data_IF_270433834658
#
_entry.id   IF_270433834658
#
_cell.length_a   1.000
_cell.length_b   1.000
_cell.length_c   1.000
_cell.angle_alpha   90.00
_cell.angle_beta   90.00
_cell.angle_gamma   90.00
#
_symmetry.space_group_name_H-M   'P 1'
#
loop_
_entity.id
_entity.type
_entity.pdbx_description
1 polymer ?
#
# COMPACT_ATOMS: atom_id res chain seq x y z
N UNK A 1 17.56 -25.51 -13.13
CA UNK A 1 18.07 -24.56 -13.23
C UNK A 1 18.14 -23.99 -11.65
N UNK A 2 19.23 -23.65 -10.93
CA UNK A 2 19.40 -22.48 -9.66
C UNK A 2 19.21 -20.88 -10.41
N UNK A 3 19.03 -20.20 -9.52
CA UNK A 3 18.95 -18.94 -9.91
C UNK A 3 20.43 -18.20 -10.18
N UNK A 4 20.50 -17.37 -10.90
CA UNK A 4 21.72 -16.55 -11.30
C UNK A 4 23.10 -16.12 -10.13
N UNK A 5 22.48 -15.60 -9.59
CA UNK A 5 22.84 -15.33 -8.00
C UNK A 5 22.36 -15.82 -6.83
N UNK A 6 23.47 -15.97 -5.68
CA UNK A 6 22.89 -16.90 -4.32
C UNK A 6 22.37 -15.82 -3.15
N UNK A 7 21.81 -16.16 -2.48
CA UNK A 7 21.80 -15.04 -1.34
C UNK A 7 23.35 -15.29 -0.37
N UNK A 8 23.76 -16.06 -0.36
CA UNK A 8 25.39 -15.56 0.00
C UNK A 8 26.26 -14.57 -0.80
N UNK A 9 26.13 -15.01 -1.93
CA UNK A 9 26.85 -14.24 -3.05
C UNK A 9 26.34 -12.61 -3.64
N UNK A 10 25.25 -13.02 -3.73
CA UNK A 10 25.06 -10.84 -3.70
C UNK A 10 23.05 -11.20 -3.84
N UNK A 11 23.01 -10.93 -2.65
CA UNK A 11 21.84 -10.68 -2.24
C UNK A 11 20.26 -9.96 -2.82
N UNK A 12 21.33 -8.43 -3.10
CA UNK A 12 20.19 -7.81 -4.00
C UNK A 12 20.11 -8.18 -4.96
N UNK A 13 20.90 -8.53 -5.84
CA UNK A 13 20.83 -9.22 -6.84
C UNK A 13 19.95 -10.83 -6.82
N UNK A 14 20.39 -11.86 -6.39
CA UNK A 14 19.67 -12.73 -6.14
C UNK A 14 17.92 -12.23 -5.99
N UNK A 15 17.48 -11.23 -5.12
CA UNK A 15 16.15 -11.12 -5.10
C UNK A 15 15.63 -10.54 -5.95
N UNK A 16 16.80 -10.00 -6.99
CA UNK A 16 16.18 -9.62 -8.53
C UNK A 16 15.67 -10.69 -8.93
N UNK A 17 16.70 -11.29 -9.18
CA UNK A 17 16.44 -12.63 -9.85
C UNK A 17 15.60 -13.37 -9.69
N UNK A 18 14.88 -13.60 -8.36
CA UNK A 18 13.38 -14.30 -7.70
C UNK A 18 12.60 -13.86 -8.37
N UNK A 19 12.47 -12.34 -8.45
CA UNK A 19 11.27 -11.48 -8.86
C UNK A 19 11.05 -11.78 -10.31
N UNK A 20 12.15 -12.05 -11.32
CA UNK A 20 12.44 -12.32 -12.89
C UNK A 20 12.02 -13.36 -13.20
N UNK A 21 12.90 -14.30 -12.55
CA UNK A 21 12.76 -15.77 -12.74
C UNK A 21 11.06 -16.24 -12.57
N UNK A 22 10.31 -15.84 -11.59
CA UNK A 22 9.08 -16.30 -10.88
C UNK A 22 8.23 -15.08 -11.75
N UNK A 23 8.36 -14.82 -12.62
CA UNK A 23 7.54 -13.98 -13.66
C UNK A 23 6.73 -12.88 -12.69
N UNK A 24 6.99 -12.29 -11.67
CA UNK A 24 6.27 -11.25 -10.70
C UNK A 24 6.11 -9.94 -11.23
N UNK A 25 7.61 -9.71 -11.47
CA UNK A 25 7.08 -7.72 -12.26
C UNK A 25 8.04 -7.73 -12.71
N UNK A 26 8.08 -6.97 -13.62
CA UNK A 26 9.05 -5.74 -14.31
C UNK A 26 9.42 -4.44 -13.94
N UNK A 27 10.45 -3.88 -14.55
CA UNK A 27 10.48 -2.62 -14.73
C UNK A 27 9.27 -1.95 -16.14
N UNK A 28 8.51 -0.89 -15.54
CA UNK A 28 7.70 -0.50 -16.51
C UNK A 28 8.60 0.80 -17.46
N UNK A 29 8.59 1.71 -18.86
CA UNK A 29 8.91 2.00 -19.41
C UNK A 29 8.86 3.68 -18.50
N UNK A 30 7.83 4.12 -17.61
CA UNK A 30 7.79 5.26 -16.83
C UNK A 30 8.59 4.99 -15.61
N UNK A 31 9.55 6.40 -15.58
CA UNK A 31 10.70 5.73 -14.58
C UNK A 31 10.28 5.77 -13.05
N UNK A 32 11.03 4.77 -12.52
CA UNK A 32 10.61 3.99 -11.19
C UNK A 32 9.03 3.43 -10.84
N UNK A 33 8.76 3.38 -11.74
CA UNK A 33 7.40 2.19 -11.78
C UNK A 33 7.59 1.29 -12.40
N UNK A 34 6.76 -0.05 -12.03
CA UNK A 34 6.75 -1.15 -11.96
C UNK A 34 5.16 -1.27 -12.51
N UNK A 35 5.90 -2.51 -13.68
CA UNK A 35 4.57 -3.58 -13.62
C UNK A 35 4.27 -4.73 -13.17
N UNK A 36 3.53 -5.01 -12.33
CA UNK A 36 3.53 -6.31 -11.74
C UNK A 36 2.13 -7.40 -12.56
N UNK A 37 3.17 -8.21 -13.16
CA UNK A 37 2.44 -9.27 -13.68
C UNK A 37 1.53 -10.46 -13.43
N UNK A 38 0.70 -11.08 -14.43
CA UNK A 38 -0.07 -11.57 -13.32
C UNK A 38 -0.28 -12.87 -12.90
N UNK A 39 1.27 -13.30 -12.38
CA UNK A 39 1.55 -14.40 -11.00
C UNK A 39 1.72 -13.58 -9.93
N UNK A 40 2.31 -12.79 -9.89
CA UNK A 40 2.79 -11.23 -9.00
C UNK A 40 1.24 -10.59 -8.58
N UNK A 41 1.02 -10.56 -9.37
CA UNK A 41 -0.72 -9.73 -9.34
C UNK A 41 -1.51 -11.42 -8.28
N UNK A 42 -1.48 -12.02 -8.86
CA UNK A 42 -2.43 -13.00 -8.14
C UNK A 42 -2.32 -13.43 -6.98
N UNK A 43 -0.84 -13.07 -6.23
CA UNK A 43 -0.31 -12.95 -4.88
C UNK A 43 -0.48 -11.99 -4.05
N UNK A 44 -1.02 -10.72 -4.94
CA UNK A 44 -1.32 -9.45 -4.13
C UNK A 44 -3.10 -9.79 -3.98
N UNK A 45 -3.35 -10.28 -4.66
CA UNK A 45 -4.92 -10.25 -4.83
C UNK A 45 -5.22 -11.36 -3.59
N UNK A 46 -4.59 -12.37 -3.21
CA UNK A 46 -4.43 -13.35 -1.80
C UNK A 46 -4.28 -12.31 -0.60
N UNK A 47 -3.18 -11.52 -0.51
CA UNK A 47 -3.05 -10.62 0.45
C UNK A 47 -4.39 -9.34 0.65
N UNK A 48 -4.24 -9.07 -0.60
CA UNK A 48 -5.80 -8.25 -0.69
C UNK A 48 -6.83 -8.46 0.26
N UNK A 49 -7.46 -9.63 -0.55
CA UNK A 49 -8.88 -10.12 -0.20
C UNK A 49 -8.41 -10.75 1.30
N UNK A 50 -7.83 -11.16 1.92
CA UNK A 50 -6.97 -11.55 3.46
C UNK A 50 -7.28 -10.51 4.59
N UNK A 51 -6.49 -9.04 4.02
CA UNK A 51 -6.64 -8.55 4.84
C UNK A 51 -7.97 -7.64 4.76
N UNK A 52 -8.49 -7.36 3.78
CA UNK A 52 -9.87 -7.27 3.93
C UNK A 52 -10.99 -7.89 4.71
N UNK A 53 -10.88 -8.52 4.32
CA UNK A 53 -11.78 -9.73 5.15
C UNK A 53 -11.16 -9.57 6.87
N UNK A 54 -10.19 -9.41 7.29
CA UNK A 54 -9.77 -8.91 8.64
C UNK A 54 -9.95 -7.65 8.99
N UNK A 55 -10.23 -6.81 8.09
CA UNK A 55 -10.89 -5.15 8.41
C UNK A 55 -12.12 -5.49 8.32
N UNK A 56 -13.04 -6.36 7.76
CA UNK A 56 -13.83 -6.11 8.57
C UNK A 56 -14.43 -6.80 9.56
N UNK A 57 -13.86 -7.88 9.92
CA UNK A 57 -14.30 -8.55 11.04
C UNK A 57 -14.00 -7.45 12.23
N UNK A 58 -13.16 -6.35 12.33
CA UNK A 58 -13.08 -5.00 13.09
C UNK A 58 -13.92 -4.03 12.60
N UNK A 59 -14.75 -4.46 11.74
CA UNK A 59 -15.76 -3.34 11.52
C UNK A 59 -15.54 -2.11 10.66
N UNK A 60 -14.27 -2.62 9.68
CA UNK A 60 -14.06 -0.82 8.66
C UNK A 60 -14.86 -1.74 7.28
N UNK A 61 -15.34 -0.19 6.63
CA UNK A 61 -15.75 -0.50 5.54
C UNK A 61 -14.77 0.13 4.63
N UNK A 62 -14.98 -0.07 3.26
CA UNK A 62 -13.81 0.54 2.28
C UNK A 62 -14.65 1.55 1.98
N UNK A 63 -14.19 2.60 1.82
CA UNK A 63 -13.80 3.47 0.88
C UNK A 63 -13.19 3.77 -0.15
N UNK A 64 -13.43 4.97 -1.33
CA UNK A 64 -12.58 5.64 -2.33
C UNK A 64 -12.35 6.92 -2.49
N UNK A 65 -10.73 8.00 -2.13
CA UNK A 65 -10.84 8.71 -2.19
C UNK A 65 -10.06 9.67 -3.52
N UNK A 66 -10.59 10.49 -3.97
CA UNK A 66 -9.89 11.00 -5.14
C UNK A 66 -8.10 10.72 -5.57
N UNK A 67 -7.38 10.26 -6.21
CA UNK A 67 -6.24 10.55 -6.53
C UNK A 67 -5.95 11.99 -6.76
N UNK A 68 -6.27 13.02 -7.24
CA UNK A 68 -5.53 14.03 -7.02
C UNK A 68 -6.08 15.28 -6.36
N UNK A 69 -5.16 15.71 -5.47
CA UNK A 69 -4.87 16.72 -4.37
C UNK A 69 -5.09 17.77 -4.62
N UNK A 70 -6.02 18.89 -4.13
CA UNK A 70 -5.43 20.61 -4.76
C UNK A 70 -4.14 20.89 -3.42
N UNK A 71 -3.25 21.76 -4.44
CA UNK A 71 -2.05 21.85 -3.66
C UNK A 71 -2.32 22.54 -2.39
N UNK A 72 -3.20 23.65 -2.10
CA UNK A 72 -3.32 23.95 -1.46
C UNK A 72 -3.58 23.18 0.17
N UNK A 73 -4.68 22.38 -0.29
CA UNK A 73 -4.51 21.11 0.78
C UNK A 73 -3.06 20.65 1.60
N UNK A 74 -2.35 20.61 1.03
CA UNK A 74 -1.48 19.83 1.87
C UNK A 74 -0.78 21.21 2.23
N UNK A 75 -0.61 22.79 2.15
CA UNK A 75 -0.62 23.69 2.82
C UNK A 75 -0.55 24.05 4.15
N UNK A 76 -2.01 23.12 4.34
CA UNK A 76 -2.79 23.17 5.72
C UNK A 76 -1.89 22.38 6.97
N UNK A 77 -1.41 21.50 6.42
CA UNK A 77 -0.91 20.84 7.88
C UNK A 77 0.63 21.11 7.27
N UNK A 78 1.39 21.89 7.67
CA UNK A 78 3.06 22.13 7.94
C UNK A 78 4.01 20.70 8.22
N UNK A 79 3.38 20.06 8.91
CA UNK A 79 4.50 18.69 9.33
C UNK A 79 4.40 17.76 8.11
N UNK A 80 3.65 17.75 7.97
CA UNK A 80 2.95 16.77 6.27
C UNK A 80 3.54 16.79 5.20
N UNK A 81 4.02 18.60 4.96
CA UNK A 81 4.62 18.98 3.69
C UNK A 81 5.94 18.77 3.67
N UNK A 82 6.47 19.04 5.30
CA UNK A 82 8.52 18.84 5.36
C UNK A 82 8.01 17.25 5.14
N UNK A 83 7.35 16.65 5.48
CA UNK A 83 7.60 15.14 4.82
C UNK A 83 7.28 14.41 3.82
N UNK A 84 6.30 15.25 2.75
CA UNK A 84 5.94 14.41 1.17
C UNK A 84 6.36 15.65 0.19
N UNK A 85 6.74 16.90 0.29
CA UNK A 85 6.80 17.68 -0.43
C UNK A 85 7.66 17.79 -1.23
N UNK A 86 8.72 16.89 -0.82
CA UNK A 86 9.90 16.26 -2.00
C UNK A 86 9.72 15.37 -2.92
N UNK A 87 9.03 14.97 -2.47
CA UNK A 87 7.98 13.60 -3.65
C UNK A 87 7.39 13.77 -4.28
N UNK A 88 6.67 13.86 -4.17
CA UNK A 88 5.35 14.57 -4.95
C UNK A 88 5.42 14.73 -6.46
N UNK A 89 4.74 14.12 -7.78
CA UNK A 89 4.18 14.69 -8.79
C UNK A 89 3.19 15.72 -8.60
N UNK A 90 3.48 16.40 -9.61
CA UNK A 90 2.40 17.61 -9.75
C UNK A 90 1.68 17.95 -11.10
N UNK A 91 0.24 18.13 -11.57
CA UNK A 91 -0.02 18.09 -12.51
C UNK A 91 -0.52 19.55 -12.73
N UNK A 92 -0.16 20.24 -14.01
CA UNK A 92 -0.18 21.54 -13.80
C UNK A 92 -1.21 21.84 -14.98
N UNK A 93 -1.07 20.99 -15.85
CA UNK A 93 -2.62 21.01 -17.38
C UNK A 93 -3.34 19.89 -17.36
N UNK A 94 -4.35 20.43 -18.00
CA UNK A 94 -5.50 18.97 -18.29
C UNK A 94 -5.24 19.01 -19.76
N UNK A 95 -4.95 19.12 -20.60
CA UNK A 95 -4.66 18.82 -21.82
C UNK A 95 -3.56 18.65 -22.68
N UNK A 96 -3.51 18.16 -23.87
CA UNK A 96 -1.93 18.05 -24.61
C UNK A 96 -2.71 18.40 -26.55
N UNK A 97 -2.38 19.08 -27.19
CA UNK A 97 -2.17 19.62 -28.06
C UNK A 97 -0.78 19.22 -29.52
N UNK A 98 -1.37 18.80 -30.59
CA UNK A 98 -0.26 19.04 -31.60
C UNK A 98 0.86 19.73 -31.56
N UNK A 99 2.09 19.36 -31.69
CA UNK A 99 3.13 20.25 -32.10
C UNK A 99 3.13 20.72 -33.20
N UNK A 100 2.84 22.07 -33.69
CA UNK A 100 3.40 22.80 -34.84
C UNK A 100 4.09 22.67 -35.97
N UNK A 101 5.35 22.21 -35.85
CA UNK A 101 6.80 21.37 -36.22
C UNK A 101 6.12 19.78 -36.70
N UNK A 102 5.08 19.31 -36.15
CA UNK A 102 4.74 17.70 -36.53
C UNK A 102 5.19 16.99 -35.69
N UNK A 103 6.02 17.44 -34.79
CA UNK A 103 6.87 16.07 -33.83
C UNK A 103 6.54 15.76 -32.69
N UNK A 104 4.91 15.17 -32.74
CA UNK A 104 3.83 14.73 -31.86
C UNK A 104 3.04 15.69 -30.85
N UNK A 105 3.29 15.00 -29.84
CA UNK A 105 2.08 16.55 -29.04
C UNK A 105 2.87 16.54 -28.29
N UNK A 106 2.59 18.28 -27.18
CA UNK A 106 3.14 18.87 -26.33
C UNK A 106 2.17 19.24 -25.72
N UNK A 107 2.31 19.91 -24.58
CA UNK A 107 1.29 20.33 -23.11
C UNK A 107 1.36 21.86 -23.86
N UNK A 108 -0.37 21.49 -23.92
CA UNK A 108 -1.41 23.03 -24.37
C UNK A 108 -0.57 23.89 -23.33
N UNK A 109 -0.42 25.04 -23.55
CA UNK A 109 -0.22 26.12 -22.46
C UNK A 109 -1.61 26.77 -22.36
N UNK A 110 -2.03 26.75 -22.76
CA UNK A 110 -3.49 27.43 -22.83
C UNK A 110 -4.62 26.93 -21.84
N UNK A 111 -3.88 25.34 -21.77
CA UNK A 111 -4.80 24.23 -20.57
C UNK A 111 -4.23 24.15 -19.54
N UNK A 112 -3.40 25.26 -18.59
CA UNK A 112 -2.98 25.35 -17.53
C UNK A 112 -3.70 25.64 -15.95
N UNK A 113 -3.63 24.47 -14.98
CA UNK A 113 -4.72 24.42 -14.36
C UNK A 113 -4.67 25.98 -13.25
N UNK A 114 -6.00 26.40 -12.64
CA UNK A 114 -5.91 27.47 -11.91
C UNK A 114 -5.22 27.27 -10.95
N UNK A 115 -4.97 26.16 -10.35
CA UNK A 115 -4.59 25.75 -9.09
C UNK A 115 -3.76 24.23 -9.39
N UNK A 116 -2.78 23.70 -9.25
CA UNK A 116 -1.74 22.75 -9.38
C UNK A 116 -2.79 21.94 -8.57
N UNK A 117 -2.62 20.10 -8.80
CA UNK A 117 -3.25 19.11 -8.26
C UNK A 117 -1.87 18.03 -7.84
N UNK A 118 -1.53 17.51 -6.85
CA UNK A 118 -1.24 16.52 -6.63
C UNK A 118 -1.53 15.41 -6.43
N UNK A 119 -0.52 14.48 -7.43
CA UNK A 119 -1.26 12.83 -7.41
C UNK A 119 -0.63 12.60 -5.85
N UNK A 120 -1.68 11.94 -5.61
CA UNK A 120 -1.26 11.50 -3.73
C UNK A 120 0.18 10.79 -3.87
N UNK A 121 0.36 11.15 -2.45
CA UNK A 121 1.86 10.48 -1.92
C UNK A 121 1.00 9.91 -0.88
N UNK A 122 0.05 10.21 -0.04
CA UNK A 122 -0.84 9.48 0.85
C UNK A 122 -2.19 10.57 0.93
N UNK A 123 -3.17 9.84 1.60
CA UNK A 123 -4.47 10.77 1.05
C UNK A 123 -4.83 11.14 2.46
N UNK A 124 -4.32 11.18 3.87
CA UNK A 124 -4.71 11.78 5.38
C UNK A 124 -5.55 13.68 4.23
N UNK A 125 -4.90 14.35 3.84
CA UNK A 125 -5.24 15.83 3.45
C UNK A 125 -6.48 15.68 2.57
N UNK A 126 -6.68 14.97 1.71
CA UNK A 126 -8.02 14.50 0.98
C UNK A 126 -8.95 14.09 1.80
N UNK A 127 -9.01 12.78 2.83
CA UNK A 127 -9.85 12.22 3.40
C UNK A 127 -10.26 13.37 4.40
N UNK A 128 -9.22 14.06 5.43
CA UNK A 128 -9.96 14.68 6.08
C UNK A 128 -10.52 15.93 6.11
N UNK A 129 -10.76 16.31 4.47
CA UNK A 129 -11.13 17.40 3.92
C UNK A 129 -12.40 16.88 3.66
N UNK A 130 -13.22 15.42 3.08
CA UNK A 130 -14.31 14.88 3.10
C UNK A 130 -14.92 15.03 4.47
N UNK A 131 -13.97 14.27 5.64
CA UNK A 131 -14.54 13.95 7.10
C UNK A 131 -15.29 15.16 7.58
N UNK A 132 -14.41 16.34 7.42
CA UNK A 132 -15.44 17.66 7.92
C UNK A 132 -17.07 17.87 7.58
N UNK A 133 -17.01 17.19 6.51
CA UNK A 133 -18.93 17.21 5.71
C UNK A 133 -19.78 15.80 6.39
N UNK A 134 -18.63 15.02 6.76
CA UNK A 134 -19.60 13.84 7.41
C UNK A 134 -19.78 13.93 8.90
N UNK A 135 -18.94 14.22 9.77
CA UNK A 135 -18.61 14.14 11.70
C UNK A 135 -19.25 15.85 11.30
N UNK A 136 -20.45 16.04 12.26
CA UNK A 136 -21.51 16.75 12.74
C UNK A 136 -21.19 16.57 14.73
N UNK A 137 -21.59 15.20 14.88
CA UNK A 137 -22.31 14.72 16.19
C UNK A 137 -21.30 13.47 16.79
N UNK A 138 -21.44 13.17 18.05
CA UNK A 138 -20.88 11.86 18.30
C UNK A 138 -21.37 10.60 17.66
N UNK A 139 -22.60 10.83 16.99
CA UNK A 139 -23.42 9.89 16.42
C UNK A 139 -22.79 9.67 15.32
N UNK A 140 -22.27 9.98 14.81
CA UNK A 140 -21.13 10.15 13.46
C UNK A 140 -20.11 9.10 13.78
N UNK A 141 -19.35 8.93 14.85
CA UNK A 141 -18.45 8.12 15.18
C UNK A 141 -18.63 7.10 15.98
N UNK A 142 -18.00 6.04 15.70
CA UNK A 142 -16.62 6.66 15.23
C UNK A 142 -16.20 6.17 13.68
N UNK A 143 -15.62 6.63 12.88
CA UNK A 143 -15.59 6.51 11.27
C UNK A 143 -14.64 5.52 11.17
N UNK A 144 -14.58 4.17 10.60
CA UNK A 144 -13.66 3.23 10.39
C UNK A 144 -13.31 3.12 8.97
N UNK A 145 -12.88 3.47 8.12
CA UNK A 145 -13.04 3.51 6.50
C UNK A 145 -11.18 3.27 6.33
N UNK A 146 -11.44 2.27 5.56
CA UNK A 146 -10.40 1.84 4.70
C UNK A 146 -9.82 1.71 2.73
N UNK A 147 -9.28 2.05 2.76
CA UNK A 147 -9.00 2.19 0.67
C UNK A 147 -7.99 1.47 0.43
N UNK A 148 -8.75 1.05 -0.37
CA UNK A 148 -7.44 -0.06 -1.40
C UNK A 148 -7.26 0.59 -2.75
N UNK A 149 -5.67 1.23 -2.79
CA UNK A 149 -5.28 2.45 -3.49
C UNK A 149 -4.05 2.26 -4.07
N UNK A 150 -3.67 3.07 -5.40
CA UNK A 150 -2.16 3.43 -5.45
C UNK A 150 -1.84 4.95 -4.68
N UNK A 151 -0.54 4.95 -4.49
CA UNK A 151 0.11 6.48 -3.92
C UNK A 151 1.38 6.67 -5.18
N UNK A 152 1.99 7.60 -5.39
CA UNK A 152 2.67 8.06 -6.17
C UNK A 152 3.92 8.86 -5.13
N UNK A 153 5.38 8.76 -5.23
CA UNK A 153 6.02 9.16 -4.13
C UNK A 153 7.59 9.35 -4.83
N UNK A 154 8.26 10.14 -5.58
CA UNK A 154 9.23 10.36 -6.50
C UNK A 154 10.22 9.93 -6.07
N UNK A 155 10.63 8.16 -6.12
CA UNK A 155 11.84 7.59 -5.80
C UNK A 155 13.02 7.90 -6.37
N UNK A 156 14.18 7.70 -6.55
CA UNK A 156 15.06 7.69 -7.26
C UNK A 156 16.24 6.68 -7.16
N UNK A 157 15.71 5.88 -6.33
CA UNK A 157 16.37 4.27 -5.97
C UNK A 157 15.79 3.05 -5.74
N UNK A 158 15.01 3.06 -7.19
CA UNK A 158 13.80 1.73 -7.15
C UNK A 158 14.58 0.66 -7.27
N UNK A 159 13.33 -0.19 -6.36
CA UNK A 159 13.71 -1.97 -6.31
C UNK A 159 12.39 -2.66 -6.29
N UNK A 160 11.84 -3.24 -7.13
CA UNK A 160 10.82 -3.94 -7.29
C UNK A 160 9.82 -4.23 -6.05
N UNK A 161 8.92 -4.49 -5.93
CA UNK A 161 7.69 -4.27 -4.74
C UNK A 161 8.50 -3.12 -3.56
N UNK A 162 9.81 -3.59 -3.16
CA UNK A 162 10.37 -2.89 -1.70
C UNK A 162 10.31 -1.28 -1.69
N UNK A 163 10.47 -0.79 -2.90
CA UNK A 163 10.83 0.79 -3.06
C UNK A 163 10.69 1.06 -4.44
N UNK A 164 9.39 1.40 -4.91
CA UNK A 164 8.79 2.05 -6.42
C UNK A 164 8.50 3.31 -6.52
N UNK A 165 8.28 4.34 -7.37
CA UNK A 165 7.61 5.50 -7.74
C UNK A 165 6.06 5.25 -7.28
N UNK A 166 5.20 4.59 -8.21
CA UNK A 166 4.33 4.13 -8.14
C UNK A 166 4.16 2.51 -7.18
N UNK A 167 3.11 2.54 -6.27
CA UNK A 167 2.87 0.82 -5.40
C UNK A 167 1.36 1.35 -5.42
N UNK A 168 0.99 0.04 -5.10
CA UNK A 168 -0.20 -0.32 -4.66
C UNK A 168 0.23 -0.66 -3.15
N UNK A 169 -1.37 0.03 -2.41
CA UNK A 169 -1.29 -0.44 -0.69
C UNK A 169 -2.88 0.05 -0.30
N UNK A 170 -2.75 -0.03 0.94
CA UNK A 170 -4.24 -0.60 1.94
C UNK A 170 -3.63 0.93 2.83
N UNK A 171 -4.43 1.76 2.74
CA UNK A 171 -4.59 2.54 3.97
C UNK A 171 -5.85 2.31 4.67
N UNK A 172 -6.07 2.38 5.98
CA UNK A 172 -6.68 2.74 6.92
C UNK A 172 -6.96 4.42 7.56
N UNK A 173 -8.40 5.37 7.53
CA UNK A 173 -8.32 6.34 8.24
C UNK A 173 -9.52 6.61 8.99
N UNK A 174 -9.38 6.31 10.61
CA UNK A 174 -10.35 6.56 11.37
C UNK A 174 -10.47 7.57 12.27
N UNK A 175 -11.71 7.90 13.15
CA UNK A 175 -12.33 9.39 13.51
C UNK A 175 -12.86 8.34 14.69
N UNK A 176 -12.40 9.38 16.13
CA UNK A 176 -13.20 8.81 17.17
C UNK A 176 -13.86 10.46 17.91
N UNK A 177 -14.21 9.70 18.89
CA UNK A 177 -14.12 10.46 19.97
C UNK A 177 -13.63 11.01 20.76
N UNK A 178 -12.89 10.14 21.72
CA UNK A 178 -11.53 10.27 22.31
C UNK A 178 -10.38 9.41 22.62
N UNK A 179 -9.54 10.25 22.80
CA UNK A 179 -8.34 9.88 22.96
C UNK A 179 -7.99 8.06 23.04
N UNK A 180 -8.43 7.65 23.56
CA UNK A 180 -8.18 6.24 24.18
C UNK A 180 -9.17 5.12 23.19
N UNK A 181 -9.79 5.64 22.78
CA UNK A 181 -10.16 5.13 21.44
C UNK A 181 -9.42 5.03 19.99
N UNK A 182 -8.76 6.42 19.96
CA UNK A 182 -8.19 6.31 18.85
C UNK A 182 -6.65 5.34 19.38
N UNK A 183 -6.02 5.35 19.85
CA UNK A 183 -5.15 4.76 20.54
C UNK A 183 -5.40 3.13 20.69
N UNK A 184 -6.61 2.85 21.37
CA UNK A 184 -6.86 1.36 21.01
C UNK A 184 -7.51 1.07 19.44
N UNK A 185 -6.96 1.68 18.93
CA UNK A 185 -7.85 1.71 17.11
C UNK A 185 -6.08 1.43 16.56
N UNK A 186 -5.71 2.38 16.80
CA UNK A 186 -3.95 2.12 16.44
C UNK A 186 -3.29 1.06 16.55
N UNK A 187 -3.98 0.53 17.92
CA UNK A 187 -3.11 -0.67 18.56
C UNK A 187 -3.41 -2.18 18.24
N UNK A 188 -4.98 -1.84 17.58
CA UNK A 188 -5.71 -3.29 17.60
C UNK A 188 -4.91 -3.47 16.10
N UNK A 189 -5.12 -2.31 14.96
CA UNK A 189 -4.60 -2.57 13.67
C UNK A 189 -3.26 -3.03 13.45
N UNK A 190 -2.66 -2.44 14.55
CA UNK A 190 -1.47 -3.02 14.39
C UNK A 190 -1.52 -4.37 14.57
N UNK A 191 -2.12 -5.17 15.60
CA UNK A 191 -2.01 -6.71 15.46
C UNK A 191 -2.66 -7.27 14.87
N UNK A 192 -3.53 -6.85 14.02
CA UNK A 192 -3.93 -7.15 12.51
C UNK A 192 -2.88 -8.04 11.80
N UNK A 193 -2.12 -6.68 11.82
CA UNK A 193 -1.24 -6.65 10.55
C UNK A 193 0.07 -7.43 10.63
N UNK A 194 -0.06 -8.27 12.61
CA UNK A 194 0.77 -8.95 13.10
C UNK A 194 0.57 -10.06 12.89
N UNK A 195 -0.68 -10.34 13.26
CA UNK A 195 -1.29 -11.79 12.66
C UNK A 195 -1.65 -11.71 11.72
N UNK A 196 -1.59 -10.58 10.35
CA UNK A 196 -1.49 -11.31 9.05
C UNK A 196 0.18 -11.83 8.60
N UNK A 197 0.63 -11.46 9.03
CA UNK A 197 2.16 -11.26 8.86
C UNK A 197 2.82 -12.66 9.22
N UNK A 198 2.37 -12.82 10.04
CA UNK A 198 2.38 -14.30 10.93
C UNK A 198 1.78 -15.44 10.64
N UNK A 199 0.37 -15.29 10.45
CA UNK A 199 -0.66 -16.66 9.95
C UNK A 199 -0.64 -16.84 8.66
N UNK A 200 -1.08 -16.11 7.91
CA UNK A 200 -0.58 -15.92 6.18
C UNK A 200 0.61 -15.75 5.67
N UNK A 201 1.13 -14.52 5.82
CA UNK A 201 2.55 -14.74 5.40
C UNK A 201 3.73 -15.55 6.28
N UNK A 202 3.46 -16.39 6.93
CA UNK A 202 4.63 -17.05 7.72
C UNK A 202 5.31 -16.25 8.02
N UNK A 203 5.70 -14.71 8.25
CA UNK A 203 6.47 -13.90 8.58
C UNK A 203 6.69 -13.67 10.03
N UNK A 204 7.98 -14.07 10.48
CA UNK A 204 7.85 -13.78 12.35
C UNK A 204 7.79 -12.40 12.21
N UNK A 205 7.55 -11.19 13.06
CA UNK A 205 7.07 -9.88 13.23
C UNK A 205 7.28 -9.25 14.94
N UNK A 206 8.36 -8.33 14.55
CA UNK A 206 8.35 -7.44 15.95
C UNK A 206 7.61 -6.32 16.05
N UNK A 207 6.41 -6.32 17.14
CA UNK A 207 5.70 -5.09 17.03
C UNK A 207 6.35 -3.91 17.97
N UNK A 208 6.60 -2.78 17.53
CA UNK A 208 6.98 -1.70 18.09
C UNK A 208 6.44 -0.17 18.22
N UNK A 209 7.15 0.74 18.28
CA UNK A 209 7.39 2.12 18.27
C UNK A 209 8.67 2.92 17.97
N UNK A 210 8.07 3.28 17.16
CA UNK A 210 9.07 3.97 16.46
C UNK A 210 9.84 5.69 17.01
N UNK A 211 11.08 5.34 16.94
CA UNK A 211 11.70 6.83 17.54
C UNK A 211 10.89 8.20 17.09
N UNK A 212 11.28 9.11 17.96
CA UNK A 212 11.01 10.56 17.34
C UNK A 212 11.23 10.98 16.10
N UNK A 213 12.00 10.81 15.64
CA UNK A 213 12.78 10.88 14.69
C UNK A 213 12.22 10.03 13.15
N UNK A 214 11.47 9.30 13.27
CA UNK A 214 11.08 8.30 12.32
C UNK A 214 9.96 8.17 12.12
N UNK A 215 8.89 9.12 13.62
CA UNK A 215 7.40 9.08 13.40
C UNK A 215 6.51 9.42 11.85
N UNK A 216 6.02 9.13 11.57
CA UNK A 216 5.16 9.64 10.25
C UNK A 216 4.81 11.16 10.96
N UNK A 217 5.18 12.01 9.26
CA UNK A 217 4.53 13.73 9.82
C UNK A 217 3.46 13.92 10.35
N UNK A 218 3.21 14.35 11.08
CA UNK A 218 1.73 14.92 11.82
C UNK A 218 1.17 13.71 12.99
N UNK A 219 2.16 12.58 13.16
CA UNK A 219 1.82 11.73 14.07
C UNK A 219 2.21 11.77 15.53
N UNK A 220 1.09 11.92 16.64
CA UNK A 220 1.91 11.42 17.86
C UNK A 220 2.28 10.45 18.20
N UNK A 221 2.25 8.58 17.71
CA UNK A 221 2.86 8.02 18.03
C UNK A 221 3.17 7.09 16.28
N UNK A 222 3.75 6.44 15.88
CA UNK A 222 4.28 5.39 15.21
C UNK A 222 4.44 4.26 15.87
N UNK A 223 3.53 3.06 15.37
CA UNK A 223 3.56 1.79 15.81
C UNK A 223 4.30 1.06 14.17
N UNK A 224 5.09 -0.23 14.85
CA UNK A 224 5.61 -0.46 13.68
C UNK A 224 5.45 -2.29 13.54
N UNK A 225 5.61 -2.63 12.48
CA UNK A 225 5.36 -4.40 12.66
C UNK A 225 6.84 -4.45 11.58
N UNK A 226 8.16 -5.20 12.00
CA UNK A 226 9.14 -5.13 11.30
C UNK A 226 9.68 -6.59 11.28
N UNK A 227 10.11 -7.66 10.31
CA UNK A 227 10.43 -8.48 9.88
C UNK A 227 12.25 -8.49 9.51
N UNK A 228 12.39 -9.69 10.32
CA UNK A 228 13.99 -9.49 10.08
C UNK A 228 14.18 -11.03 8.81
N UNK A 229 15.17 -10.25 7.89
CA UNK A 229 15.05 -10.81 6.66
C UNK A 229 16.39 -11.86 6.29
N UNK A 230 16.78 -12.31 5.54
CA UNK A 230 17.91 -13.24 5.76
C UNK A 230 18.70 -12.96 5.39
N UNK A 231 19.09 -11.34 4.95
CA UNK A 231 20.40 -10.57 5.00
C UNK A 231 21.05 -10.39 6.22
N UNK A 232 19.81 -10.14 7.61
CA UNK A 232 20.16 -9.79 8.77
C UNK A 232 19.56 -8.37 9.05
N UNK A 233 18.83 -7.32 8.01
CA UNK A 233 18.53 -6.90 8.12
C UNK A 233 17.04 -6.71 8.08
N UNK A 234 16.59 -5.61 8.94
CA UNK A 234 14.76 -5.46 9.62
C UNK A 234 14.48 -4.96 8.52
N UNK A 235 13.19 -5.53 7.82
CA UNK A 235 12.07 -4.67 6.96
C UNK A 235 11.15 -4.18 7.42
N UNK A 236 10.51 -3.21 7.29
CA UNK A 236 9.01 -2.73 8.15
C UNK A 236 8.49 -2.91 6.98
N UNK A 237 7.02 -3.95 7.65
CA UNK A 237 6.52 -4.53 6.99
C UNK A 237 4.99 -3.76 7.30
N UNK A 238 4.59 -3.18 8.26
CA UNK A 238 3.10 -2.52 8.19
C UNK A 238 3.27 -1.30 9.55
N UNK A 239 2.49 -0.26 9.01
CA UNK A 239 2.77 0.90 10.13
C UNK A 239 1.32 1.31 11.12
N UNK A 240 0.85 1.17 12.19
CA UNK A 240 -0.23 2.14 12.62
C UNK A 240 0.22 2.96 13.30
N UNK A 241 -0.31 4.27 12.69
CA UNK A 241 -0.16 5.82 13.60
C UNK A 241 -1.26 6.09 14.70
N UNK A 242 -0.60 6.51 15.44
CA UNK A 242 -1.98 7.76 16.70
C UNK A 242 -1.66 9.07 16.47
N UNK A 243 -2.40 9.54 15.20
CA UNK A 243 -2.20 11.48 14.53
C UNK A 243 -2.27 11.87 15.13
N UNK A 244 -3.74 11.46 16.95
CA UNK A 244 -3.87 12.74 17.78
C UNK A 244 -5.27 13.47 16.97
N UNK A 245 -4.78 14.78 17.35
CA UNK A 245 -5.97 15.67 16.81
C UNK A 245 -5.04 16.93 15.59
N UNK A 246 -4.27 16.40 15.28
CA UNK A 246 -3.49 17.09 14.25
C UNK A 246 -3.96 17.55 12.71
N UNK A 247 -4.86 16.89 12.46
CA UNK A 247 -5.48 16.46 11.06
C UNK A 247 -6.82 16.74 11.25
N UNK A 248 -7.34 16.60 12.05
CA UNK A 248 -8.74 17.19 12.76
C UNK A 248 -8.63 18.99 13.13
N UNK A 249 -7.78 19.27 13.67
CA UNK A 249 -7.50 21.10 13.64
C UNK A 249 -7.14 21.43 12.45
N UNK A 250 -6.09 21.14 12.10
CA UNK A 250 -6.19 21.40 10.69
C UNK A 250 -6.89 21.80 9.26
N UNK A 251 -7.73 20.82 9.83
CA UNK A 251 -9.09 20.83 8.97
C UNK A 251 -10.57 20.85 8.99
N UNK A 252 -9.97 21.57 10.58
CA UNK A 252 -11.22 22.05 11.05
C UNK A 252 -12.57 21.22 11.71
N UNK A 253 -11.93 19.30 11.47
CA UNK A 253 -13.06 18.43 11.59
C UNK A 253 -13.25 18.60 13.09
N UNK A 254 -14.66 18.77 13.42
CA UNK A 254 -15.16 19.40 15.05
C UNK A 254 -16.25 18.04 14.89
N UNK A 255 -16.94 17.91 16.25
CA UNK A 255 -18.38 16.82 16.34
C UNK A 255 -18.48 17.50 18.16
N UNK A 256 -19.88 17.71 17.97
CA UNK A 256 -20.68 18.05 19.24
C UNK A 256 -20.82 16.63 19.93
N UNK A 257 -20.33 16.92 21.15
CA UNK A 257 -19.86 15.08 22.25
C UNK A 257 -21.40 15.46 23.05
N UNK A 258 -22.12 14.20 23.54
CA UNK A 258 -22.57 14.20 24.26
C UNK A 258 -23.35 14.80 25.33
N UNK A 259 -22.64 16.26 25.77
CA UNK A 259 -22.63 17.25 27.15
C UNK A 259 -23.05 19.16 26.19
N UNK A 260 -23.30 18.54 24.61
CA UNK A 260 -23.37 19.47 24.03
C UNK A 260 -22.35 20.65 23.57
N UNK A 261 -20.84 19.81 23.90
CA UNK A 261 -19.78 20.58 23.59
C UNK A 261 -19.08 20.40 22.52
N UNK A 262 -18.43 21.28 22.03
CA UNK A 262 -17.94 20.98 20.58
C UNK A 262 -16.49 20.87 21.04
N UNK A 263 -16.03 19.65 19.90
CA UNK A 263 -14.44 19.01 19.86
C UNK A 263 -13.94 18.33 18.68
N UNK A 264 -12.43 18.68 19.20
CA UNK A 264 -12.23 18.15 17.76
C UNK A 264 -11.77 16.41 17.47
N UNK A 265 -12.54 15.63 16.80
CA UNK A 265 -12.15 14.19 16.49
C UNK A 265 -11.26 13.97 17.37
N UNK A 266 -10.37 12.79 17.33
CA UNK A 266 -9.95 12.04 17.47
C UNK A 266 -8.95 11.08 16.62
N UNK A 267 -8.04 10.59 15.77
CA UNK A 267 -7.67 10.36 14.35
C UNK A 267 -6.29 8.81 14.52
N UNK A 268 -6.59 7.92 13.17
CA UNK A 268 -5.66 7.25 13.49
C UNK A 268 -5.21 7.13 11.96
N UNK A 269 -4.46 6.65 11.35
CA UNK A 269 -4.09 6.44 9.96
C UNK A 269 -3.23 4.91 10.36
N UNK A 270 -3.54 3.96 9.40
CA UNK A 270 -2.63 2.62 9.16
C UNK A 270 -2.77 1.95 7.94
N UNK A 271 -1.46 1.32 7.43
CA UNK A 271 -0.92 1.02 6.21
C UNK A 271 -0.58 -0.01 6.08
N UNK A 272 -0.20 -0.75 4.90
CA UNK A 272 0.63 -1.73 4.29
C UNK A 272 0.56 -1.70 2.46
N UNK A 273 1.71 -1.89 2.17
CA UNK A 273 1.97 -1.74 0.59
C UNK A 273 2.11 -3.11 -0.41
N UNK A 274 2.37 -3.67 -1.29
CA UNK A 274 3.40 -4.03 -2.37
C UNK A 274 4.78 -4.31 -1.94
N UNK A 275 4.93 -3.71 -0.30
CA UNK A 275 6.50 -4.06 0.61
C UNK A 275 6.08 -5.73 0.98
N UNK A 276 5.14 -5.76 1.54
CA UNK A 276 4.85 -7.14 1.98
C UNK A 276 5.22 -8.53 0.77
N UNK A 277 4.68 -8.26 -0.25
CA UNK A 277 5.38 -8.80 -1.09
C UNK A 277 7.03 -9.77 -1.29
N UNK A 278 7.62 -8.19 -1.56
CA UNK A 278 9.27 -8.25 -1.08
C UNK A 278 9.68 -8.76 0.27
N UNK A 279 8.71 -8.58 1.68
CA UNK A 279 9.17 -9.29 2.41
C UNK A 279 8.64 -11.03 2.58
N UNK A 280 8.11 -11.12 1.99
CA UNK A 280 7.63 -12.47 1.62
C UNK A 280 8.72 -13.33 0.66
N UNK A 281 9.32 -12.92 -0.68
CA UNK A 281 10.28 -13.25 -0.93
C UNK A 281 11.38 -13.14 -0.29
N UNK A 282 11.87 -12.10 0.67
CA UNK A 282 12.74 -12.15 1.64
C UNK A 282 12.84 -13.39 2.32
N UNK A 283 11.99 -13.21 2.62
CA UNK A 283 11.83 -14.37 4.14
C UNK A 283 11.67 -15.96 3.32
N UNK A 284 10.95 -16.04 2.40
CA UNK A 284 10.89 -17.38 2.38
C UNK A 284 12.04 -18.47 1.19
N UNK A 285 12.02 -17.11 0.02
CA UNK A 285 12.33 -17.79 -1.09
C UNK A 285 14.26 -18.35 -1.10
N UNK A 286 14.34 -19.45 -1.63
CA UNK A 286 16.28 -19.75 -2.03
C UNK A 286 16.71 -19.45 -2.90
N UNK A 287 17.58 -20.07 -3.31
CA UNK A 287 18.47 -20.40 -4.36
C UNK A 287 18.04 -21.02 -5.48
N UNK A 288 16.88 -21.76 -5.07
CA UNK A 288 16.04 -22.48 -6.67
C UNK A 288 15.26 -21.35 -7.09
N UNK A 289 14.85 -20.48 -6.09
CA UNK A 289 13.65 -19.71 -6.56
C UNK A 289 12.69 -19.29 -5.45
N UNK A 290 11.52 -18.59 -6.04
CA UNK A 290 10.13 -18.14 -5.13
C UNK A 290 10.04 -19.23 -4.46
N UNK A 291 9.82 -19.09 -3.23
CA UNK A 291 8.87 -20.11 -2.05
C UNK A 291 7.69 -19.31 -1.69
N UNK A 292 6.21 -19.74 -1.54
CA UNK A 292 5.29 -19.28 -1.05
C UNK A 292 4.88 -19.95 -0.13
N UNK A 293 4.04 -19.53 0.75
CA UNK A 293 3.21 -20.02 2.35
C UNK A 293 1.88 -20.62 0.81
N UNK A 294 1.59 -21.70 1.27
CA UNK A 294 0.32 -22.05 1.06
C UNK A 294 -1.00 -21.16 1.10
N UNK A 295 -1.08 -20.44 1.96
CA UNK A 295 -1.85 -19.18 1.75
C UNK A 295 -2.13 -18.17 0.98
N UNK A 296 -1.09 -18.09 0.33
CA UNK A 296 -0.97 -16.70 -0.34
C UNK A 296 -0.48 -17.57 -1.84
N UNK A 297 0.09 -18.38 -1.99
CA UNK A 297 0.64 -19.61 -3.31
C UNK A 297 -0.53 -19.54 -4.05
N UNK A 298 -0.97 -18.73 -5.36
CA UNK A 298 -1.64 -19.16 -6.58
C UNK A 298 -1.98 -20.12 -7.30
N UNK A 299 -0.89 -21.07 -7.11
CA UNK A 299 -1.08 -22.41 -7.56
C UNK A 299 -0.60 -23.10 -6.56
N UNK A 300 -1.32 -24.03 -5.65
CA UNK A 300 -0.82 -24.93 -4.83
C UNK A 300 -0.61 -26.30 -4.79
N UNK A 301 -0.96 -26.71 -6.06
CA UNK A 301 -0.66 -28.28 -6.94
C UNK A 301 -0.72 -28.27 -7.87
N UNK A 302 0.40 -28.74 -8.50
CA UNK A 302 1.21 -28.94 -9.54
C UNK A 302 1.01 -30.63 -9.70
N UNK A 303 0.28 -30.78 -10.87
CA UNK A 303 0.14 -32.17 -11.35
C UNK A 303 0.87 -32.18 -12.57
N UNK A 304 2.32 -32.81 -12.46
CA UNK A 304 3.37 -33.59 -14.00
C UNK A 304 3.15 -34.52 -14.11
N UNK A 305 1.79 -34.44 -15.25
CA UNK A 305 1.95 -36.55 -15.94
C UNK A 305 3.27 -36.92 -16.56
N UNK A 306 3.57 -38.06 -16.02
CA UNK A 306 4.78 -38.53 -16.78
C UNK A 306 4.44 -39.87 -16.99
N UNK A 307 4.41 -39.62 -18.65
CA UNK A 307 3.58 -40.86 -19.76
C UNK A 307 4.87 -41.15 -20.17
N UNK A 308 4.62 -42.40 -21.04
CA UNK A 308 5.62 -43.05 -21.94
C UNK A 308 4.44 -43.71 -23.14
N UNK A 309 4.36 -43.09 -24.57
CA UNK A 309 3.12 -44.05 -25.07
C UNK A 309 1.86 -44.09 -24.72
N UNK A 310 0.75 -42.88 -24.17
CA UNK A 310 0.14 -42.91 -23.36
C UNK A 310 -1.44 -42.28 -24.29
N UNK A 311 -2.46 -42.93 -24.75
CA UNK A 311 -3.84 -42.25 -25.78
C UNK A 311 -4.42 -41.52 -24.21
N UNK A 312 -4.36 -41.49 -24.18
CA UNK A 312 -4.80 -40.04 -23.07
C UNK A 312 -4.71 -38.80 -23.30
N UNK A 313 -3.70 -38.15 -24.24
CA UNK A 313 -4.01 -37.37 -25.52
C UNK A 313 -5.07 -37.20 -26.08
N UNK A 314 -5.36 -37.94 -26.40
CA UNK A 314 -6.71 -37.80 -27.59
C UNK A 314 -7.91 -37.41 -27.36
N UNK A 315 -8.41 -37.48 -25.37
CA UNK A 315 -9.25 -37.46 -24.95
C UNK A 315 -9.23 -36.14 -24.14
N UNK A 316 -9.97 -34.79 -24.75
CA UNK A 316 -9.68 -33.53 -24.02
C UNK A 316 -10.85 -34.20 -22.86
N UNK A 317 -9.71 -33.22 -21.47
CA UNK A 317 -10.84 -33.58 -20.32
C UNK A 317 -11.76 -32.97 -20.04
N UNK A 318 -13.03 -32.87 -19.11
CA UNK A 318 -13.81 -32.37 -19.20
C UNK A 318 -13.60 -31.14 -18.64
N UNK A 319 -12.45 -30.26 -18.07
CA UNK A 319 -12.15 -28.92 -17.93
C UNK A 319 -11.63 -28.05 -19.02
N UNK A 320 -11.07 -29.16 -19.88
CA UNK A 320 -10.32 -28.41 -21.39
C UNK A 320 -11.34 -28.17 -21.96
N UNK A 321 -12.40 -28.84 -22.66
CA UNK A 321 -13.76 -28.25 -22.78
C UNK A 321 -14.76 -27.18 -22.74
N UNK A 322 -14.04 -26.53 -21.51
CA UNK A 322 -14.83 -25.06 -21.14
C UNK A 322 -14.11 -23.85 -21.04
N UNK A 323 -12.57 -23.97 -22.07
CA UNK A 323 -12.10 -22.86 -22.60
C UNK A 323 -12.14 -22.41 -24.07
N UNK A 324 -13.11 -23.31 -24.71
CA UNK A 324 -13.30 -23.30 -26.27
C UNK A 324 -14.45 -21.91 -26.36
#
# INVERSE_FOLDING_TARGET
MGLKNTRAGNYPEWYQNVVSEADMAENSSSPGCMVIKPYGYAIWEKMQRQLDDMFKETGHVNAYFPLLIPKSYLSREAEHVEGFAKECAVVTHYRLKNAEDGSGVIVDPAAKLEEELIIRPTSETIIWSTYKNWINSYRDLPILCNQWANVMRWEMRTRLFLRTAEFLWQEGHTAHATREEAEAEAQKMLHVYGDFAEKYMAVPVVKGVKSANERFAGALDTYTIEGLMQDGKALQCGTSHFLGQNFAKAFNVQFVDKNNKLDYVWATSWGVSTRLMGALIMTHSDDNGLVLPPHLAPIQVVIVPIYKNCLLYTSPSPRDMRRS
#
